data_IF_899981095442
#
_entry.id   IF_899981095442
#
_cell.length_a   1.000
_cell.length_b   1.000
_cell.length_c   1.000
_cell.angle_alpha   90.00
_cell.angle_beta   90.00
_cell.angle_gamma   90.00
#
_symmetry.space_group_name_H-M   'P 1'
#
loop_
_entity.id
_entity.type
_entity.pdbx_description
1 polymer ?
#
# COMPACT_ATOMS: atom_id res chain seq x y z
N UNK A 1 40.66 -33.44 2.06
CA UNK A 1 40.03 -31.95 2.60
C UNK A 1 39.31 -31.09 1.10
N UNK A 2 40.00 -31.19 0.15
CA UNK A 2 39.32 -30.61 -1.20
C UNK A 2 38.00 -30.35 -1.02
N UNK A 3 37.70 -31.73 -0.64
CA UNK A 3 35.67 -32.23 -1.18
C UNK A 3 35.20 -31.53 0.05
N UNK A 4 35.80 -31.42 1.26
CA UNK A 4 34.99 -30.80 2.98
C UNK A 4 34.96 -29.22 2.24
N UNK A 5 36.32 -28.85 1.75
CA UNK A 5 36.04 -27.35 1.59
C UNK A 5 34.92 -27.06 0.48
N UNK A 6 34.90 -27.89 -0.30
CA UNK A 6 33.61 -27.61 -1.47
C UNK A 6 32.43 -27.65 -0.95
N UNK A 7 31.56 -28.95 0.40
CA UNK A 7 30.86 -28.73 1.00
C UNK A 7 30.55 -27.44 2.00
N UNK A 8 31.35 -26.66 2.48
CA UNK A 8 31.32 -26.24 3.90
C UNK A 8 31.00 -24.61 2.55
N UNK A 9 31.44 -24.57 1.42
CA UNK A 9 31.09 -23.29 0.20
C UNK A 9 29.72 -23.24 -0.19
N UNK A 10 29.43 -24.36 -0.49
CA UNK A 10 28.02 -24.57 -0.85
C UNK A 10 26.58 -24.51 0.06
N UNK A 11 27.06 -24.74 1.75
CA UNK A 11 25.83 -24.31 2.34
C UNK A 11 26.22 -23.05 2.94
N UNK A 12 27.13 -21.94 2.89
CA UNK A 12 27.17 -20.95 3.03
C UNK A 12 26.40 -19.73 1.74
N UNK A 13 26.13 -20.48 0.55
CA UNK A 13 25.44 -20.03 -0.34
C UNK A 13 23.95 -20.21 -0.24
N UNK A 14 23.50 -21.25 0.59
CA UNK A 14 21.98 -20.84 0.72
C UNK A 14 21.88 -20.45 2.40
N UNK A 15 22.81 -19.78 2.95
CA UNK A 15 22.22 -18.75 3.80
C UNK A 15 21.56 -17.30 3.64
N UNK A 16 22.97 -16.80 2.38
CA UNK A 16 22.61 -15.56 2.20
C UNK A 16 21.23 -14.87 1.14
N UNK A 17 20.56 -16.03 0.96
CA UNK A 17 19.00 -15.96 0.27
C UNK A 17 18.08 -15.35 1.39
N UNK A 18 18.36 -14.35 2.82
CA UNK A 18 17.42 -14.27 3.26
C UNK A 18 17.13 -13.40 2.30
N UNK A 19 15.83 -12.54 1.56
CA UNK A 19 15.42 -11.37 1.09
C UNK A 19 15.40 -9.99 2.41
N UNK A 20 16.15 -9.50 2.17
CA UNK A 20 16.55 -8.22 2.93
C UNK A 20 14.99 -7.33 2.72
N UNK A 21 14.17 -7.58 3.34
CA UNK A 21 12.77 -6.81 3.75
C UNK A 21 13.66 -5.86 5.04
N UNK A 22 13.65 -4.53 4.01
CA UNK A 22 14.01 -2.99 4.64
C UNK A 22 12.88 -3.06 6.09
N UNK A 23 13.97 -3.09 7.00
CA UNK A 23 13.34 -3.04 8.58
C UNK A 23 12.11 -2.50 9.03
N UNK A 24 11.83 -1.43 8.34
CA UNK A 24 11.04 -0.80 8.52
C UNK A 24 9.72 -0.43 7.32
N UNK A 25 8.54 -0.57 7.34
CA UNK A 25 7.53 -0.62 7.12
C UNK A 25 7.04 1.43 6.76
N UNK A 26 7.16 1.82 5.42
CA UNK A 26 6.96 2.91 5.58
C UNK A 26 5.70 3.42 6.05
N UNK A 27 5.38 4.98 5.96
CA UNK A 27 4.33 5.68 6.05
C UNK A 27 3.86 5.35 8.30
N UNK A 28 4.77 5.07 8.71
CA UNK A 28 4.47 5.58 10.24
C UNK A 28 4.52 6.76 10.94
N UNK A 29 4.79 7.40 9.89
CA UNK A 29 5.03 9.01 9.85
C UNK A 29 4.87 9.19 8.42
N UNK A 30 4.22 10.68 8.03
CA UNK A 30 4.06 11.37 6.92
C UNK A 30 5.50 12.53 7.28
N UNK A 31 5.95 11.85 5.95
CA UNK A 31 7.01 13.18 5.55
C UNK A 31 6.58 14.92 5.98
N UNK A 32 7.88 15.32 6.21
CA UNK A 32 7.64 16.97 6.23
C UNK A 32 7.06 17.61 4.98
N UNK A 33 6.09 18.30 4.53
CA UNK A 33 5.33 18.69 3.52
C UNK A 33 6.48 19.33 2.65
N UNK A 34 6.21 18.99 0.91
CA UNK A 34 7.17 20.10 0.07
C UNK A 34 6.77 21.93 0.29
N UNK A 35 8.19 21.95 0.15
CA UNK A 35 7.77 23.75 0.07
C UNK A 35 7.10 24.63 -0.08
N UNK A 36 6.22 23.90 -1.35
CA UNK A 36 5.39 24.33 -2.48
C UNK A 36 4.24 23.69 -2.40
N UNK A 37 3.22 23.88 -2.57
CA UNK A 37 1.93 23.09 -2.89
C UNK A 37 1.50 23.24 -4.53
N UNK A 38 2.67 22.45 -5.11
CA UNK A 38 2.40 21.84 -6.35
C UNK A 38 1.34 20.83 -6.59
N UNK A 39 0.49 20.64 -7.97
CA UNK A 39 0.13 19.32 -8.36
C UNK A 39 0.00 18.35 -7.71
N UNK A 40 1.70 18.04 -8.14
CA UNK A 40 2.61 16.79 -7.44
C UNK A 40 2.38 16.95 -6.41
N UNK A 41 3.29 17.43 -5.38
CA UNK A 41 2.75 17.95 -3.63
C UNK A 41 1.69 17.22 -3.12
N UNK A 42 0.48 17.99 -3.58
CA UNK A 42 -1.00 18.04 -3.42
C UNK A 42 -1.03 16.25 -3.65
N UNK A 43 -0.89 15.63 -4.70
CA UNK A 43 -1.20 14.55 -4.92
C UNK A 43 -0.20 13.95 -3.91
N UNK A 44 0.73 13.80 -3.96
CA UNK A 44 1.68 12.93 -3.17
C UNK A 44 0.93 13.33 -1.29
N UNK A 45 0.92 13.87 -0.84
CA UNK A 45 0.12 14.33 0.11
C UNK A 45 -0.69 13.89 0.68
N UNK A 46 -1.65 13.33 -0.63
CA UNK A 46 -2.82 12.86 -0.20
C UNK A 46 -2.93 11.35 -0.19
N UNK A 47 -1.54 10.84 -0.86
CA UNK A 47 -1.16 9.37 -0.67
C UNK A 47 -0.42 8.89 0.43
N UNK A 48 0.66 10.29 1.03
CA UNK A 48 1.43 9.60 2.35
C UNK A 48 -0.25 9.79 3.12
N UNK A 49 -1.09 10.60 3.05
CA UNK A 49 -2.04 10.73 3.87
C UNK A 49 -3.14 9.13 4.03
N UNK A 50 -3.39 8.73 2.88
CA UNK A 50 -3.94 7.30 2.73
C UNK A 50 -3.02 6.21 3.31
N UNK A 51 -1.57 6.58 3.12
CA UNK A 51 -0.53 5.74 3.41
C UNK A 51 -0.85 5.73 5.03
N UNK A 52 -0.32 6.44 5.42
CA UNK A 52 -0.36 6.66 7.13
C UNK A 52 -1.61 5.77 7.93
N UNK A 53 -2.80 6.27 7.18
CA UNK A 53 -4.06 5.77 8.21
C UNK A 53 -4.28 4.25 7.52
N UNK A 54 -3.52 3.75 6.48
CA UNK A 54 -3.30 2.27 6.48
C UNK A 54 -2.90 1.25 6.99
N UNK A 55 -1.41 2.08 7.72
CA UNK A 55 -0.15 1.96 8.26
C UNK A 55 -0.97 1.36 9.46
N UNK A 56 -1.33 2.52 10.09
CA UNK A 56 -1.58 2.53 11.93
C UNK A 56 -3.03 1.33 11.70
N UNK A 57 -4.34 1.46 10.52
CA UNK A 57 -5.15 0.87 10.86
C UNK A 57 -4.46 -1.04 10.83
N UNK A 58 -3.62 -1.55 10.07
CA UNK A 58 -3.09 -2.04 10.08
C UNK A 58 -2.32 -3.03 11.09
N UNK A 59 -1.69 -1.90 11.88
CA UNK A 59 -0.71 -2.21 12.58
C UNK A 59 -1.29 -3.21 14.12
N UNK A 60 -1.20 -4.33 14.17
CA UNK A 60 -1.39 -5.40 15.12
C UNK A 60 -2.58 -5.91 15.03
N UNK A 61 -3.01 -6.44 13.77
CA UNK A 61 -4.24 -7.40 13.39
C UNK A 61 -3.54 -8.05 13.49
N UNK A 62 -5.07 -9.26 14.19
CA UNK A 62 -4.82 -10.91 14.41
C UNK A 62 -5.43 -11.69 13.42
N UNK A 63 -5.29 -12.92 13.84
CA UNK A 63 -5.99 -13.94 12.63
C UNK A 63 -7.62 -13.44 12.75
N UNK A 64 -8.18 -13.24 13.89
CA UNK A 64 -9.12 -12.82 14.21
C UNK A 64 -10.05 -11.72 13.87
N UNK A 65 -9.34 -10.61 13.46
CA UNK A 65 -9.34 -9.48 13.23
C UNK A 65 -9.82 -9.49 11.82
N UNK A 66 -8.78 -10.11 10.90
CA UNK A 66 -8.97 -10.65 9.29
C UNK A 66 -9.94 -11.23 9.35
N UNK A 67 -10.66 -12.57 9.88
CA UNK A 67 -11.51 -13.00 9.83
C UNK A 67 -13.01 -12.26 10.19
N UNK A 68 -12.87 -11.42 10.82
CA UNK A 68 -14.19 -10.40 10.90
C UNK A 68 -14.89 -10.18 9.83
N UNK A 69 -16.57 -10.28 9.79
CA UNK A 69 -17.18 -10.25 8.74
C UNK A 69 -18.42 -9.72 9.38
N UNK A 70 -18.51 -7.91 8.95
CA UNK A 70 -20.11 -7.58 9.73
C UNK A 70 -21.07 -8.09 9.30
N UNK A 71 -21.58 -8.53 8.25
CA UNK A 71 -22.35 -8.98 7.53
C UNK A 71 -22.69 -10.14 6.91
N UNK A 72 -23.35 -10.94 6.80
CA UNK A 72 -23.44 -12.21 5.63
C UNK A 72 -23.03 -11.53 3.97
N UNK A 73 -23.46 -10.43 3.94
CA UNK A 73 -23.58 -9.19 2.12
C UNK A 73 -21.72 -8.48 2.23
N UNK A 74 -21.61 -8.73 3.43
CA UNK A 74 -20.44 -7.84 3.64
C UNK A 74 -18.96 -8.53 3.52
N UNK A 75 -18.26 -7.66 3.12
CA UNK A 75 -16.61 -7.99 2.99
C UNK A 75 -16.16 -8.19 4.02
N UNK A 76 -15.03 -9.21 4.61
CA UNK A 76 -14.35 -10.16 5.94
C UNK A 76 -13.36 -8.63 5.78
N UNK A 77 -12.21 -7.82 6.59
CA UNK A 77 -11.21 -7.36 6.88
C UNK A 77 -10.35 -7.97 5.84
N UNK A 78 -10.05 -9.58 5.87
CA UNK A 78 -9.02 -9.86 4.95
C UNK A 78 -9.62 -9.17 3.18
N UNK A 79 -10.84 -9.54 2.83
CA UNK A 79 -11.26 -9.37 1.70
C UNK A 79 -11.27 -7.68 1.19
N UNK A 80 -11.27 -6.84 2.28
CA UNK A 80 -11.26 -5.30 1.99
C UNK A 80 -9.92 -4.92 1.90
N UNK A 81 -9.14 -5.81 2.63
CA UNK A 81 -7.08 -5.52 2.57
C UNK A 81 -6.53 -5.91 1.17
N UNK A 82 -7.38 -7.33 0.90
CA UNK A 82 -7.60 -7.41 -0.39
C UNK A 82 -7.71 -6.43 -1.52
N UNK A 83 -8.58 -5.62 -1.53
CA UNK A 83 -9.08 -4.51 -2.61
C UNK A 83 -8.44 -4.13 -2.12
N UNK A 84 -8.15 -3.06 -0.87
CA UNK A 84 -6.91 -1.59 -0.93
C UNK A 84 -6.05 -2.52 -1.70
N UNK A 85 -5.31 -3.81 -1.40
CA UNK A 85 -4.16 -3.89 -2.18
C UNK A 85 -4.25 -3.61 -3.84
N UNK A 86 -5.31 -4.36 -4.16
CA UNK A 86 -5.59 -3.60 -5.46
C UNK A 86 -5.73 -2.42 -5.92
N UNK A 87 -5.85 -1.90 -4.89
CA UNK A 87 -5.92 -0.18 -5.26
C UNK A 87 -4.66 0.87 -4.69
N UNK A 88 -4.00 -0.07 -4.25
CA UNK A 88 -2.65 0.75 -4.60
C UNK A 88 -1.52 0.06 -5.42
N UNK A 89 -1.89 -1.00 -6.11
CA UNK A 89 -1.34 -1.77 -7.63
C UNK A 89 -1.53 0.21 -8.52
N UNK A 90 -2.80 -0.10 -8.77
CA UNK A 90 -3.68 1.34 -9.73
C UNK A 90 -2.66 2.56 -9.17
N UNK A 91 -2.86 2.46 -7.82
CA UNK A 91 -2.29 3.88 -7.72
C UNK A 91 0.10 4.07 -8.48
N UNK A 92 0.46 2.88 -8.57
CA UNK A 92 1.44 2.65 -8.38
C UNK A 92 2.02 2.17 -9.50
N UNK A 93 1.16 1.57 -10.91
CA UNK A 93 1.01 1.37 -11.72
C UNK A 93 1.01 2.71 -12.80
N UNK A 94 0.17 3.70 -12.39
CA UNK A 94 -0.09 5.06 -12.71
C UNK A 94 0.98 5.76 -12.66
N UNK A 95 1.44 6.11 -11.55
CA UNK A 95 2.73 6.58 -11.22
C UNK A 95 4.10 6.71 -12.13
N UNK A 96 3.78 5.00 -12.37
CA UNK A 96 5.43 4.38 -13.18
C UNK A 96 4.60 4.77 -14.51
N UNK A 97 3.53 4.97 -15.09
CA UNK A 97 3.17 5.17 -16.69
C UNK A 97 3.11 3.99 -17.13
N UNK A 98 2.20 2.87 -16.59
CA UNK A 98 2.31 1.31 -16.76
C UNK A 98 1.26 1.04 -16.05
N UNK A 99 0.28 -0.61 -17.09
CA UNK A 99 -0.75 -0.89 -17.37
C UNK A 99 -1.24 -1.59 -15.89
N UNK A 100 -2.29 -1.73 -15.12
CA UNK A 100 -2.81 -2.45 -13.88
C UNK A 100 -4.02 -3.40 -15.00
N UNK A 101 -2.92 -4.76 -14.53
CA UNK A 101 -3.55 -5.62 -15.15
C UNK A 101 -5.43 -5.99 -13.96
N UNK A 102 -6.52 -6.09 -14.61
CA UNK A 102 -7.73 -6.63 -13.57
C UNK A 102 -8.07 -8.14 -13.87
N UNK A 103 -8.20 -9.01 -12.64
CA UNK A 103 -7.89 -8.68 -11.40
C UNK A 103 -6.21 -8.97 -11.04
N UNK A 104 -5.47 -8.07 -9.93
CA UNK A 104 -4.15 -8.67 -10.00
C UNK A 104 -3.53 -10.24 -10.06
N UNK A 105 -3.10 -10.45 -10.78
CA UNK A 105 -2.11 -11.73 -11.08
C UNK A 105 -1.93 -12.30 -9.87
N UNK A 106 -1.28 -11.60 -9.10
CA UNK A 106 -0.56 -12.01 -8.05
C UNK A 106 -0.45 -11.61 -6.59
N UNK A 107 -1.67 -10.95 -6.30
CA UNK A 107 -2.24 -11.42 -4.82
C UNK A 107 -1.53 -12.10 -3.74
N UNK A 108 -0.90 -11.09 -2.66
CA UNK A 108 0.11 -12.02 -1.78
C UNK A 108 -1.15 -12.85 -1.12
N UNK A 109 -0.89 -14.41 -0.87
CA UNK A 109 -1.75 -15.46 0.08
C UNK A 109 -1.30 -14.62 1.69
N UNK A 110 -0.66 -14.26 2.18
CA UNK A 110 0.04 -13.89 3.35
C UNK A 110 -0.87 -12.62 3.68
N UNK A 111 -0.80 -12.48 5.19
CA UNK A 111 -0.87 -11.45 5.51
C UNK A 111 -0.20 -10.30 5.68
N UNK A 112 1.47 -10.78 6.39
CA UNK A 112 2.20 -9.78 6.38
C UNK A 112 3.08 -9.42 5.02
N UNK A 113 3.20 -10.17 3.85
CA UNK A 113 3.56 -9.85 2.92
C UNK A 113 2.28 -9.03 1.82
N UNK A 114 1.04 -9.32 2.02
CA UNK A 114 0.22 -8.15 1.40
C UNK A 114 0.31 -7.00 1.95
N UNK A 115 0.22 -6.10 3.21
CA UNK A 115 0.42 -5.65 4.05
C UNK A 115 1.72 -4.96 3.91
N UNK A 116 3.12 -5.41 3.47
CA UNK A 116 4.19 -4.72 3.16
C UNK A 116 4.01 -4.37 1.86
N UNK A 117 3.81 -4.91 0.65
CA UNK A 117 3.32 -4.83 -0.60
C UNK A 117 2.32 -3.59 -0.93
N UNK A 118 1.01 -3.40 -0.01
CA UNK A 118 0.28 -2.45 -0.09
C UNK A 118 1.07 -1.17 0.38
N UNK A 119 1.69 -1.05 1.58
CA UNK A 119 2.35 0.08 1.83
C UNK A 119 3.94 0.23 0.96
N UNK A 120 4.09 -0.22 0.16
CA UNK A 120 5.63 0.19 -0.65
C UNK A 120 5.15 0.55 -2.08
N UNK A 121 3.84 -0.29 -2.22
CA UNK A 121 3.30 0.50 -3.28
C UNK A 121 3.02 2.07 -3.40
N UNK A 122 2.46 2.28 -2.36
CA UNK A 122 2.39 3.59 -2.21
C UNK A 122 3.38 4.59 -2.08
N UNK A 123 4.20 4.17 -1.34
CA UNK A 123 5.66 4.57 -1.42
C UNK A 123 6.69 5.39 -3.02
N UNK A 124 6.20 3.86 -3.45
CA UNK A 124 6.70 3.80 -5.02
C UNK A 124 6.27 4.85 -5.67
N UNK A 125 4.70 4.86 -5.65
CA UNK A 125 4.44 6.06 -6.07
C UNK A 125 4.42 7.39 -5.59
N UNK A 126 4.48 7.86 -4.71
CA UNK A 126 5.20 8.96 -3.66
C UNK A 126 6.64 9.14 -4.11
N UNK A 127 7.31 8.74 -4.18
CA UNK A 127 8.58 8.30 -5.29
C UNK A 127 8.32 9.22 -6.49
N UNK A 128 7.66 8.46 -7.31
CA UNK A 128 7.46 8.33 -8.67
C UNK A 128 7.05 10.03 -9.09
N UNK A 129 5.60 10.37 -8.13
CA UNK A 129 5.05 11.55 -8.88
C UNK A 129 5.48 12.76 -7.94
N UNK A 130 6.27 12.65 -6.85
CA UNK A 130 7.35 13.74 -6.50
C UNK A 130 8.13 14.56 -7.43
N UNK A 131 7.83 16.11 -7.17
CA UNK A 131 8.59 17.02 -8.13
C UNK A 131 8.17 16.68 -9.97
N UNK A 132 7.28 16.29 -10.36
CA UNK A 132 6.45 15.79 -11.45
C UNK A 132 6.11 17.28 -11.76
N UNK A 133 6.32 17.74 -12.96
CA UNK A 133 5.65 19.17 -13.50
C UNK A 133 3.96 19.04 -14.09
N UNK A 134 3.32 19.92 -14.64
CA UNK A 134 2.04 20.02 -14.57
C UNK A 134 1.75 18.87 -15.70
N UNK A 135 2.91 19.75 -17.04
CA UNK A 135 2.76 18.49 -18.43
C UNK A 135 3.08 17.03 -18.05
N UNK A 136 4.20 16.90 -16.75
CA UNK A 136 4.50 15.81 -17.01
C UNK A 136 3.23 14.76 -15.89
N UNK A 137 2.46 15.30 -15.25
CA UNK A 137 1.49 14.68 -14.56
C UNK A 137 0.12 14.68 -15.42
N UNK A 138 0.29 15.57 -16.75
CA UNK A 138 -1.04 15.50 -17.71
C UNK A 138 -0.54 14.05 -18.21
N UNK A 139 0.20 14.21 -18.54
CA UNK A 139 0.59 12.84 -19.86
C UNK A 139 0.61 11.38 -19.12
N UNK A 140 0.07 11.52 -17.55
CA UNK A 140 0.06 10.12 -16.66
C UNK A 140 -1.67 10.14 -17.14
N UNK A 141 -1.96 8.75 -17.24
CA UNK A 141 -3.42 7.84 -17.82
C UNK A 141 -3.42 6.58 -16.56
N UNK A 142 -4.56 6.57 -16.12
CA UNK A 142 -5.03 4.99 -15.94
C UNK A 142 -5.55 4.23 -16.52
N UNK A 143 -4.50 3.41 -16.87
CA UNK A 143 -4.65 2.47 -18.08
C UNK A 143 -5.27 0.67 -17.11
N UNK A 144 -6.15 0.44 -17.69
CA UNK A 144 -6.56 -1.13 -16.78
C UNK A 144 -6.52 -1.71 -18.07
N UNK A 145 -6.43 -3.33 -17.93
CA UNK A 145 -6.65 -4.17 -18.84
C UNK A 145 -7.55 -5.28 -18.14
N UNK A 146 -8.47 -5.85 -18.59
CA UNK A 146 -9.69 -6.57 -18.10
C UNK A 146 -9.88 -7.65 -18.93
N UNK A 147 -9.85 -8.84 -19.49
CA UNK A 147 -9.66 -10.08 -20.39
C UNK A 147 -9.86 -9.66 -21.10
N UNK A 148 -8.32 -8.96 -21.71
CA UNK A 148 -7.70 -8.60 -22.98
C UNK A 148 -8.24 -7.25 -23.44
N UNK A 149 -9.41 -6.50 -22.85
CA UNK A 149 -10.03 -4.83 -23.28
C UNK A 149 -9.13 -3.80 -22.23
N UNK A 150 -8.71 -3.14 -23.16
CA UNK A 150 -8.29 -1.82 -22.10
C UNK A 150 -9.24 -0.68 -21.80
N UNK A 151 -9.00 0.32 -21.33
CA UNK A 151 -9.94 1.20 -20.81
C UNK A 151 -8.94 2.17 -20.33
N UNK A 152 -8.95 3.33 -20.35
CA UNK A 152 -8.05 4.76 -19.95
C UNK A 152 -8.97 5.57 -19.45
N UNK A 153 -8.24 6.44 -18.26
CA UNK A 153 -8.34 7.16 -17.82
C UNK A 153 -7.95 8.23 -17.42
N UNK A 154 -8.68 9.62 -17.41
CA UNK A 154 -7.52 10.60 -16.54
C UNK A 154 -6.85 10.57 -15.29
N UNK A 155 -6.06 11.17 -15.18
CA UNK A 155 -5.31 10.98 -13.69
C UNK A 155 -6.23 11.40 -12.33
N UNK A 156 -7.05 12.04 -12.90
CA UNK A 156 -7.95 12.83 -11.78
C UNK A 156 -9.27 11.30 -11.22
N UNK A 157 -9.00 10.84 -12.18
CA UNK A 157 -10.16 9.29 -11.87
C UNK A 157 -9.07 8.44 -10.84
N UNK A 158 -7.80 8.90 -10.43
CA UNK A 158 -7.12 8.29 -9.07
C UNK A 158 -7.53 8.87 -8.24
N UNK A 159 -7.91 10.13 -7.74
CA UNK A 159 -8.39 10.80 -6.31
C UNK A 159 -9.71 10.44 -6.35
N UNK A 160 -10.84 10.58 -7.49
CA UNK A 160 -11.57 10.02 -7.07
C UNK A 160 -12.04 8.49 -6.89
N UNK A 161 -11.23 7.07 -7.31
CA UNK A 161 -11.25 6.26 -7.24
C UNK A 161 -10.01 5.74 -6.22
N UNK A 162 -9.58 4.96 -6.70
CA UNK A 162 -7.96 4.57 -6.06
C UNK A 162 -7.78 5.23 -4.41
N UNK A 163 -7.35 6.52 -4.39
CA UNK A 163 -7.04 7.18 -3.37
C UNK A 163 -7.72 7.40 -2.21
N UNK A 164 -9.30 8.36 -2.25
CA UNK A 164 -10.19 7.70 -1.94
C UNK A 164 -10.37 6.75 -0.94
N UNK A 165 -10.94 5.65 -2.15
CA UNK A 165 -11.56 4.43 -1.78
C UNK A 165 -10.56 3.83 -0.72
N UNK A 166 -9.18 4.09 -0.93
CA UNK A 166 -8.08 3.52 0.09
C UNK A 166 -8.39 4.03 1.38
N UNK A 167 -9.02 5.41 1.84
CA UNK A 167 -8.89 6.00 2.82
C UNK A 167 -10.48 5.46 3.19
N UNK A 168 -11.51 5.28 2.58
CA UNK A 168 -12.79 4.68 2.99
C UNK A 168 -12.82 3.80 3.39
N UNK A 169 -12.16 2.92 2.57
CA UNK A 169 -11.96 1.18 3.06
C UNK A 169 -11.02 0.84 4.49
N UNK A 170 -10.11 2.12 4.45
CA UNK A 170 -9.23 1.57 5.90
C UNK A 170 -9.73 2.04 6.81
N UNK A 171 -11.19 3.37 7.06
CA UNK A 171 -11.93 3.61 8.13
C UNK A 171 -12.86 2.08 8.34
N UNK A 172 -12.89 1.80 7.50
CA UNK A 172 -14.48 0.34 7.48
C UNK A 172 -13.28 -0.63 8.37
N UNK A 173 -12.35 -1.15 8.19
CA UNK A 173 -11.13 -1.37 8.68
C UNK A 173 -10.96 -1.27 10.61
N UNK A 174 -11.14 0.21 10.60
CA UNK A 174 -10.55 0.88 12.05
C UNK A 174 -11.86 0.70 12.78
N UNK A 175 -13.30 0.53 12.25
CA UNK A 175 -14.35 0.46 12.83
C UNK A 175 -14.35 -1.34 13.62
N UNK A 176 -13.87 -2.21 12.24
CA UNK A 176 -14.32 -3.45 12.88
C UNK A 176 -12.97 -4.28 13.63
N UNK A 177 -12.24 -3.88 13.98
CA UNK A 177 -11.05 -4.09 14.67
C UNK A 177 -11.16 -3.37 15.92
N UNK A 178 -11.83 -2.45 16.68
CA UNK A 178 -12.89 -1.85 17.41
C UNK A 178 -13.50 -2.64 18.00
N UNK A 179 -14.59 -3.26 16.93
CA UNK A 179 -15.33 -4.21 17.52
C UNK A 179 -14.89 -5.56 18.10
N UNK A 180 -13.57 -6.21 17.60
CA UNK A 180 -13.02 -7.18 17.92
C UNK A 180 -12.54 -6.46 19.41
N UNK A 181 -12.39 -5.82 20.10
CA UNK A 181 -11.80 -5.61 21.42
C UNK A 181 -9.93 -4.75 20.64
N UNK A 182 -9.78 -4.83 19.56
CA UNK A 182 -8.50 -4.04 19.24
C UNK A 182 -8.27 -3.05 18.62
N UNK A 183 -8.51 -1.78 19.45
CA UNK A 183 -8.81 -0.51 18.65
C UNK A 183 -7.68 0.02 18.50
N UNK A 184 -7.66 1.11 17.51
CA UNK A 184 -6.41 1.89 17.01
C UNK A 184 -4.89 2.19 18.25
N UNK A 185 -3.54 1.95 17.74
CA UNK A 185 -2.72 2.80 19.01
C UNK A 185 -2.97 3.98 19.60
N UNK A 186 -2.59 3.98 20.78
CA UNK A 186 -3.07 5.45 21.57
C UNK A 186 -1.52 6.62 20.67
N UNK A 187 -2.17 7.54 21.03
CA UNK A 187 -1.31 8.51 20.03
C UNK A 187 -1.15 8.74 18.38
N UNK A 188 -1.73 7.74 18.13
CA UNK A 188 -1.76 8.11 16.66
C UNK A 188 -2.82 9.46 15.90
N UNK A 189 -1.66 10.04 15.43
CA UNK A 189 -2.47 11.98 15.35
C UNK A 189 -2.39 11.70 13.68
N UNK A 190 -3.78 11.73 13.11
CA UNK A 190 -4.15 11.88 11.29
C UNK A 190 -3.79 13.09 11.26
N UNK A 191 -4.22 14.08 11.87
CA UNK A 191 -3.86 15.60 11.50
C UNK A 191 -2.62 15.71 11.12
N UNK A 192 -1.63 15.91 11.92
CA UNK A 192 -0.10 16.08 12.24
C UNK A 192 0.70 14.87 11.40
N UNK A 193 -0.27 13.73 11.14
CA UNK A 193 0.59 12.73 10.43
C UNK A 193 2.09 11.90 11.33
N UNK A 194 1.87 12.33 12.91
CA UNK A 194 2.64 12.11 13.63
C UNK A 194 2.12 11.12 14.83
N UNK A 195 2.71 10.01 14.98
CA UNK A 195 2.64 9.05 16.41
C UNK A 195 3.38 9.74 18.05
N UNK A 196 2.63 9.86 18.40
CA UNK A 196 3.39 9.81 20.21
C UNK A 196 3.76 8.45 20.86
N UNK A 197 4.42 8.20 21.31
CA UNK A 197 4.72 7.14 22.27
C UNK A 197 4.30 7.27 23.37
#
# INVERSE_FOLDING_TARGET
MRTLIALFLLINSFAMAQNHIPSELPFKSIPDGGTNYSSANLLVRMIEGAGYRYYWATEGLTADDLAYQPSESGQSVRETLEHIYGLSDIVRNTSMDTVSIRPPANTPADWPTLRMQTLRYLEDATKQLKNKSPEELAALEIVFVRGGKQSTFPLWNMINGPISDIIYHTGQIVSFRRTNGNPLPKGVNVFTGRTKA
#
